data_IF_753421915233
#
_entry.id   IF_753421915233
#
_cell.length_a   1.000
_cell.length_b   1.000
_cell.length_c   1.000
_cell.angle_alpha   90.00
_cell.angle_beta   90.00
_cell.angle_gamma   90.00
#
_symmetry.space_group_name_H-M   'P 1'
#
loop_
_entity.id
_entity.type
_entity.pdbx_description
1 polymer ?
#
# COMPACT_ATOMS: atom_id res chain seq x y z
N UNK A 1 -18.68 -3.59 -13.72
CA UNK A 1 -18.24 -1.87 -13.49
C UNK A 1 -17.32 -1.98 -12.20
N UNK A 2 -16.86 -0.33 -12.29
CA UNK A 2 -15.95 0.44 -10.91
C UNK A 2 -17.15 0.64 -9.98
N UNK A 3 -16.98 0.32 -8.66
CA UNK A 3 -17.61 0.76 -7.26
C UNK A 3 -17.35 1.86 -7.03
N UNK A 4 -15.99 1.52 -6.23
CA UNK A 4 -15.05 2.50 -5.53
C UNK A 4 -13.92 2.26 -5.48
N UNK A 5 -12.73 3.36 -5.03
CA UNK A 5 -11.53 3.35 -4.34
C UNK A 5 -11.21 2.59 -3.75
N UNK A 6 -10.75 1.43 -2.91
CA UNK A 6 -10.72 0.69 -2.12
C UNK A 6 -9.23 0.53 -1.55
N UNK A 7 -7.77 0.62 -2.04
CA UNK A 7 -6.99 1.17 -1.87
C UNK A 7 -5.96 1.83 -2.77
N UNK A 8 -5.01 2.52 -1.98
CA UNK A 8 -4.19 3.79 -2.48
C UNK A 8 -2.76 2.60 -1.99
N UNK A 9 -1.86 1.99 -3.18
CA UNK A 9 -0.33 1.50 -2.90
C UNK A 9 0.78 2.91 -2.47
N UNK A 10 1.11 2.36 -1.92
CA UNK A 10 2.11 3.58 -1.00
C UNK A 10 3.58 2.94 -1.40
N UNK A 11 4.73 3.27 -1.72
CA UNK A 11 6.04 3.21 -1.35
C UNK A 11 6.51 3.47 -0.17
N UNK A 12 7.87 2.86 0.39
CA UNK A 12 7.98 4.03 1.68
C UNK A 12 9.59 3.57 1.76
N UNK A 13 10.45 4.29 2.38
CA UNK A 13 11.91 4.33 2.65
C UNK A 13 12.01 3.05 3.83
N UNK A 14 10.97 3.56 4.80
CA UNK A 14 10.97 2.64 6.20
C UNK A 14 9.73 2.93 6.84
N UNK A 15 9.21 1.76 6.80
CA UNK A 15 7.83 1.34 7.74
C UNK A 15 7.71 1.89 8.37
N UNK A 16 8.31 1.65 9.38
CA UNK A 16 7.85 2.19 10.69
C UNK A 16 7.72 3.73 11.02
N UNK A 17 8.92 4.38 10.18
CA UNK A 17 8.66 5.89 10.38
C UNK A 17 7.13 6.51 10.16
N UNK A 18 7.15 5.69 8.78
CA UNK A 18 5.97 5.82 7.84
C UNK A 18 4.15 5.84 8.59
N UNK A 19 4.57 4.59 9.15
CA UNK A 19 3.05 4.55 10.19
C UNK A 19 3.45 5.20 10.93
N UNK A 20 4.24 5.24 12.08
CA UNK A 20 4.33 6.54 12.73
C UNK A 20 3.83 7.94 12.59
N UNK A 21 4.30 8.06 11.25
CA UNK A 21 4.02 9.89 10.90
C UNK A 21 2.46 9.91 10.34
N UNK A 22 1.92 8.79 9.65
CA UNK A 22 0.41 8.55 9.55
C UNK A 22 -0.41 8.58 10.32
N UNK A 23 -0.21 7.46 11.65
CA UNK A 23 -0.96 7.68 13.09
C UNK A 23 -0.73 9.68 13.68
N UNK A 24 0.35 9.82 14.02
CA UNK A 24 0.30 11.31 14.16
C UNK A 24 -0.84 12.60 13.38
N UNK A 25 -0.71 12.05 12.24
CA UNK A 25 -1.70 12.91 11.53
C UNK A 25 -3.33 12.07 11.51
N UNK A 26 -3.18 11.42 12.12
CA UNK A 26 -4.77 10.76 12.23
C UNK A 26 -5.16 9.66 11.75
N UNK A 27 -4.57 8.68 11.12
CA UNK A 27 -4.74 7.80 10.13
C UNK A 27 -4.40 6.54 11.66
N UNK A 28 -5.14 5.58 11.24
CA UNK A 28 -5.42 3.96 12.42
C UNK A 28 -4.97 2.87 11.55
N UNK A 29 -4.22 2.53 12.33
CA UNK A 29 -3.61 0.72 11.83
C UNK A 29 -4.17 -0.15 11.86
N UNK A 30 -4.67 -0.74 10.27
CA UNK A 30 -5.83 -1.65 10.66
C UNK A 30 -4.93 -3.14 10.32
N UNK A 31 -3.55 -2.86 9.62
CA UNK A 31 -3.34 -3.98 9.42
C UNK A 31 -1.59 -4.24 9.19
N UNK A 32 -0.61 -5.09 9.91
CA UNK A 32 0.70 -5.41 10.22
C UNK A 32 0.93 -6.38 9.71
N UNK A 33 1.58 -6.94 8.52
CA UNK A 33 2.10 -8.40 8.10
C UNK A 33 3.32 -8.09 7.71
N UNK A 34 3.97 -9.85 7.46
CA UNK A 34 4.64 -10.06 6.10
C UNK A 34 3.96 -10.58 5.19
N UNK A 35 3.98 -10.87 3.86
CA UNK A 35 3.66 -11.42 3.07
C UNK A 35 4.09 -12.70 2.68
N UNK A 36 4.11 -13.80 2.68
CA UNK A 36 4.40 -15.24 2.51
C UNK A 36 5.31 -15.23 0.86
N UNK A 37 6.01 -14.37 0.64
CA UNK A 37 6.90 -14.58 -0.66
C UNK A 37 8.41 -13.88 -0.13
N UNK A 38 9.22 -15.04 -0.81
CA UNK A 38 10.84 -14.97 -0.29
C UNK A 38 10.65 -14.61 1.00
N UNK A 39 11.99 -13.31 1.36
CA UNK A 39 12.31 -13.63 2.64
C UNK A 39 11.39 -13.01 3.74
N UNK A 40 10.33 -12.49 3.35
CA UNK A 40 8.91 -12.25 3.90
C UNK A 40 8.73 -10.45 4.06
N UNK A 41 8.55 -9.85 2.57
CA UNK A 41 8.16 -8.04 2.70
C UNK A 41 6.97 -7.99 3.87
N UNK A 42 7.74 -6.85 4.70
CA UNK A 42 6.33 -6.63 5.67
C UNK A 42 5.70 -5.25 4.93
N UNK A 43 4.93 -4.89 5.18
CA UNK A 43 3.66 -4.26 5.01
C UNK A 43 2.83 -4.07 5.73
N UNK A 44 2.35 -2.64 5.55
CA UNK A 44 1.12 -2.23 7.12
C UNK A 44 0.03 -1.61 5.88
N UNK A 45 -1.60 -1.99 6.28
CA UNK A 45 -2.61 -0.92 6.08
C UNK A 45 -3.20 -0.19 7.18
N UNK A 46 -3.19 1.20 6.56
CA UNK A 46 -4.04 1.84 7.43
C UNK A 46 -4.80 2.38 6.75
N UNK A 47 -5.85 3.72 7.33
CA UNK A 47 -7.25 4.06 7.25
C UNK A 47 -7.11 5.80 7.48
N UNK A 48 -7.10 6.55 6.32
CA UNK A 48 -7.20 8.08 7.09
C UNK A 48 -8.66 8.11 6.31
N UNK A 49 -8.93 9.14 6.49
CA UNK A 49 -10.32 9.80 5.89
C UNK A 49 -11.32 8.78 5.61
N UNK A 50 -11.34 7.55 5.70
CA UNK A 50 -12.17 6.56 4.88
C UNK A 50 -11.36 5.36 3.85
N UNK A 51 -10.41 6.08 3.48
CA UNK A 51 -9.30 5.70 2.32
C UNK A 51 -8.26 4.38 3.47
N UNK A 52 -8.33 3.72 2.43
CA UNK A 52 -6.85 2.40 2.81
C UNK A 52 -5.50 3.27 2.22
N UNK A 53 -4.92 2.99 3.11
CA UNK A 53 -3.64 3.50 2.61
C UNK A 53 -2.75 1.95 2.53
N UNK A 54 -2.04 1.49 1.53
CA UNK A 54 -1.19 -0.15 1.84
C UNK A 54 0.17 0.55 1.67
N UNK A 55 1.03 0.29 2.62
CA UNK A 55 2.21 0.71 2.59
C UNK A 55 3.08 -0.48 2.38
N UNK A 56 4.28 -0.21 1.51
CA UNK A 56 5.47 -1.19 0.95
C UNK A 56 6.50 -0.80 1.12
N UNK A 57 8.02 -1.06 1.78
CA UNK A 57 9.34 -1.01 1.90
C UNK A 57 9.66 -1.26 -0.09
N UNK A 58 8.97 -2.19 -0.48
CA UNK A 58 9.31 -2.90 -1.95
C UNK A 58 8.24 -2.86 -2.65
N UNK A 59 8.17 -2.83 -3.32
CA UNK A 59 6.97 -3.00 -4.84
C UNK A 59 7.03 -4.24 -5.13
N UNK A 60 5.66 -5.20 -5.58
CA UNK A 60 5.98 -6.31 -6.35
C UNK A 60 6.60 -6.21 -7.55
N UNK A 61 6.34 -5.25 -8.52
CA UNK A 61 6.29 -5.13 -9.67
C UNK A 61 7.86 -3.76 -9.58
N UNK A 62 8.33 -4.08 -9.38
CA UNK A 62 9.71 -2.65 -8.93
C UNK A 62 10.82 -3.56 -9.60
N UNK A 63 11.43 -4.51 -10.17
CA UNK A 63 12.03 -4.75 -11.07
C UNK A 63 11.81 -4.60 -12.20
N UNK A 64 10.16 -4.39 -12.12
CA UNK A 64 9.90 -4.51 -14.01
C UNK A 64 9.52 -3.12 -14.43
N UNK A 65 10.58 -1.92 -13.53
CA UNK A 65 10.83 -0.57 -14.17
C UNK A 65 11.86 -0.44 -14.07
N UNK A 66 12.59 0.36 -15.09
CA UNK A 66 13.81 0.90 -15.07
C UNK A 66 14.19 2.10 -14.03
N UNK A 67 14.83 1.78 -13.30
CA UNK A 67 15.34 2.46 -12.42
C UNK A 67 14.55 2.50 -11.36
N UNK A 68 14.08 1.31 -11.08
CA UNK A 68 12.76 0.68 -10.10
C UNK A 68 11.88 2.24 -9.72
N UNK A 69 11.36 1.90 -8.71
CA UNK A 69 10.26 3.23 -8.08
C UNK A 69 10.44 3.50 -7.44
N UNK A 70 10.41 5.25 -7.50
CA UNK A 70 10.35 6.23 -5.90
C UNK A 70 9.58 5.64 -5.12
N UNK A 71 10.10 6.22 -3.88
CA UNK A 71 8.96 6.93 -2.66
C UNK A 71 7.92 7.25 -3.22
N UNK A 72 6.25 6.95 -2.54
CA UNK A 72 5.26 8.01 -3.38
C UNK A 72 3.88 7.07 -3.56
N UNK A 73 3.04 7.44 -4.13
CA UNK A 73 1.88 6.86 -4.48
C UNK A 73 2.18 5.81 -5.62
N UNK A 74 1.75 5.14 -5.85
CA UNK A 74 2.19 3.95 -6.74
C UNK A 74 1.45 2.97 -7.57
N UNK A 75 -0.34 2.81 -6.74
CA UNK A 75 -1.03 2.61 -7.73
C UNK A 75 -2.37 2.76 -6.66
N UNK A 76 -3.85 2.52 -8.22
CA UNK A 76 -4.67 2.95 -7.29
C UNK A 76 -5.49 1.62 -7.23
N UNK A 77 -5.76 1.16 -6.39
CA UNK A 77 -7.02 -0.78 -6.25
C UNK A 77 -8.53 0.34 -6.37
N UNK A 78 -9.27 -0.81 -7.83
CA UNK A 78 -10.57 0.07 -7.24
C UNK A 78 -11.60 -1.67 -7.21
N UNK A 79 -12.52 -1.36 -6.62
CA UNK A 79 -13.53 -2.48 -6.26
C UNK A 79 -14.15 -2.89 -7.84
N UNK A 80 -14.40 -3.71 -8.14
CA UNK A 80 -15.54 -4.11 -9.27
C UNK A 80 -16.34 -5.11 -9.17
N UNK A 81 -17.02 -5.21 -9.98
CA UNK A 81 -18.19 -6.47 -9.70
C UNK A 81 -17.95 -7.51 -10.20
N UNK A 82 -16.58 -7.11 -11.39
CA UNK A 82 -16.92 -8.71 -12.17
C UNK A 82 -15.18 -8.21 -12.06
N UNK A 83 -14.20 -9.19 -12.05
CA UNK A 83 -12.61 -8.76 -12.70
C UNK A 83 -12.34 -9.44 -13.90
N UNK A 84 -13.38 -10.30 -14.44
CA UNK A 84 -13.06 -11.09 -15.09
C UNK A 84 -13.48 -10.35 -16.45
N UNK A 85 -14.82 -9.10 -16.71
CA UNK A 85 -15.65 -8.95 -17.52
C UNK A 85 -15.28 -7.22 -17.07
#
# INVERSE_FOLDING_TARGET
MIQNLWNIGLKVKDLDREVRFLEAVGARLLLREKLPVGDGLEYAILTLAGTRLLLFPTVIFEDKIEGGVTPGLTHAVYRVDDLDQ
#
